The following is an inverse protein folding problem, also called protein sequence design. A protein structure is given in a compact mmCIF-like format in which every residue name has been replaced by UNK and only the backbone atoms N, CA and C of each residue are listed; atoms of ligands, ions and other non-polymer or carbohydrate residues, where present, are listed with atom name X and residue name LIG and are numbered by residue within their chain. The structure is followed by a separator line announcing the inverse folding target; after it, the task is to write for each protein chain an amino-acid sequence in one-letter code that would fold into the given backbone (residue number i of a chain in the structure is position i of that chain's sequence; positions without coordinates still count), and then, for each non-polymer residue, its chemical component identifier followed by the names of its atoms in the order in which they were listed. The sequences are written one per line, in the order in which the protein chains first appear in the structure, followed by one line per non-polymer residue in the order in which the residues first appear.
data_IF_497124038464
#
_entry.id   IF_497124038464
#
_cell.length_a   1.000
_cell.length_b   1.000
_cell.length_c   1.000
_cell.angle_alpha   90.00
_cell.angle_beta   90.00
_cell.angle_gamma   90.00
#
_symmetry.space_group_name_H-M   'P 1'
#
loop_
_entity.id
_entity.type
_entity.pdbx_description
1 polymer ?
#
# COMPACT_ATOMS: atom_id res chain seq x y z
N UNK A 1 59.96 29.06 7.95
CA UNK A 1 59.00 27.87 9.10
C UNK A 1 57.81 28.00 7.81
N UNK A 2 57.30 26.93 7.18
CA UNK A 2 56.30 27.43 6.43
C UNK A 2 54.90 26.79 7.18
N UNK A 3 53.90 27.37 7.70
CA UNK A 3 53.08 26.97 8.32
C UNK A 3 52.41 26.45 7.28
N UNK A 4 51.42 24.95 7.26
CA UNK A 4 50.72 24.19 6.91
C UNK A 4 49.10 24.31 7.33
N UNK A 5 48.21 25.28 6.84
CA UNK A 5 46.88 25.14 6.94
C UNK A 5 46.57 23.73 6.96
N UNK A 6 46.06 23.29 7.13
CA UNK A 6 44.96 21.83 7.42
C UNK A 6 43.35 23.00 7.27
N UNK A 7 42.82 22.80 6.09
CA UNK A 7 41.49 22.56 5.84
C UNK A 7 41.05 21.46 6.02
N UNK A 8 40.08 21.77 7.10
CA UNK A 8 38.99 20.28 7.43
C UNK A 8 38.02 20.55 6.93
N UNK A 9 37.99 19.92 5.62
CA UNK A 9 36.51 19.79 5.13
C UNK A 9 35.39 19.22 5.79
N UNK A 10 34.73 19.61 6.31
CA UNK A 10 33.55 18.94 7.08
C UNK A 10 32.87 18.55 5.94
N UNK A 11 32.59 17.20 5.14
CA UNK A 11 31.64 16.69 4.25
C UNK A 11 30.37 16.46 4.86
N UNK A 12 29.38 17.03 5.03
CA UNK A 12 27.89 16.73 5.55
C UNK A 12 27.64 15.50 4.94
N UNK A 13 28.03 14.59 5.73
CA UNK A 13 27.10 13.14 5.26
C UNK A 13 25.45 13.12 5.38
N UNK A 14 25.00 14.06 4.50
CA UNK A 14 23.54 13.54 4.52
C UNK A 14 23.69 11.86 3.85
N UNK A 15 23.30 11.23 4.87
CA UNK A 15 22.81 10.18 4.36
C UNK A 15 21.63 9.94 3.92
N UNK A 16 20.83 10.15 2.93
CA UNK A 16 20.06 9.99 2.29
C UNK A 16 19.81 8.46 2.69
N UNK A 17 19.17 7.99 4.28
CA UNK A 17 18.30 6.61 4.06
C UNK A 17 17.08 6.80 2.84
N UNK A 18 17.99 6.34 1.89
CA UNK A 18 16.50 5.47 0.96
C UNK A 18 15.36 4.38 2.01
N UNK A 19 14.38 5.34 2.24
CA UNK A 19 13.42 4.40 3.01
C UNK A 19 13.07 3.24 2.66
N UNK A 20 14.10 2.16 2.55
CA UNK A 20 13.63 0.45 2.05
C UNK A 20 13.83 -0.20 3.03
N UNK A 21 12.84 0.43 4.02
CA UNK A 21 12.85 -0.02 5.81
C UNK A 21 12.76 -2.25 4.95
N UNK A 22 13.70 -2.68 5.84
CA UNK A 22 13.33 -4.38 5.68
C UNK A 22 12.18 -4.20 5.88
N UNK A 23 11.48 -5.38 5.28
CA UNK A 23 10.02 -6.10 6.02
C UNK A 23 10.26 -6.73 7.53
N UNK A 24 9.85 -6.16 8.20
CA UNK A 24 10.09 -7.08 9.45
C UNK A 24 9.65 -8.66 9.70
N UNK A 25 10.64 -9.63 9.91
CA UNK A 25 9.84 -10.82 10.24
C UNK A 25 9.04 -10.79 11.56
N UNK A 26 9.01 -10.08 12.43
CA UNK A 26 7.79 -10.13 13.34
C UNK A 26 8.01 -8.66 13.54
N UNK A 27 6.31 -7.88 13.79
CA UNK A 27 5.93 -6.67 14.16
C UNK A 27 4.66 -6.96 14.94
N UNK A 28 4.72 -6.28 16.23
CA UNK A 28 3.22 -6.51 16.73
C UNK A 28 3.27 -5.60 17.20
N UNK A 29 1.64 -4.67 16.47
CA UNK A 29 1.03 -3.72 17.60
C UNK A 29 0.52 -4.38 18.47
N UNK A 30 0.20 -2.71 19.96
CA UNK A 30 0.55 -3.41 20.97
C UNK A 30 -1.10 -2.43 21.50
N UNK A 31 -1.49 -2.88 22.07
CA UNK A 31 -2.98 -2.50 23.25
C UNK A 31 -3.83 -1.48 22.55
N UNK A 32 -3.99 -1.88 21.21
CA UNK A 32 -4.93 -0.75 20.57
C UNK A 32 -6.68 -1.15 20.15
N UNK A 33 -7.51 -0.52 19.83
CA UNK A 33 -8.64 -0.59 19.56
C UNK A 33 -9.17 -0.96 18.33
N UNK A 34 -9.11 -2.26 18.05
CA UNK A 34 -9.49 -2.53 16.65
C UNK A 34 -10.78 -2.60 15.84
N UNK A 35 -10.77 -1.83 15.02
CA UNK A 35 -11.99 -1.84 13.96
C UNK A 35 -11.78 -2.72 12.73
N UNK A 36 -12.58 -4.25 12.64
CA UNK A 36 -12.12 -5.07 11.84
C UNK A 36 -12.66 -4.88 10.26
N UNK A 37 -13.56 -3.97 10.35
CA UNK A 37 -14.30 -3.80 9.23
C UNK A 37 -15.69 -4.87 8.27
N UNK A 38 -16.27 -5.78 9.67
CA UNK A 38 -17.07 -6.31 9.75
C UNK A 38 -18.87 -5.83 9.81
N UNK A 39 -18.46 -4.68 10.46
CA UNK A 39 -19.91 -3.53 10.97
C UNK A 39 -19.97 -3.88 12.68
N UNK A 40 -19.23 -5.07 13.10
CA UNK A 40 -19.29 -5.15 14.27
C UNK A 40 -18.97 -3.90 15.42
N UNK A 41 -18.90 -3.79 16.74
CA UNK A 41 -18.34 -3.08 17.39
C UNK A 41 -17.08 -3.05 17.39
N UNK A 42 -16.33 -1.75 18.08
CA UNK A 42 -15.17 -2.00 18.09
C UNK A 42 -14.31 -3.04 19.28
N UNK A 43 -13.19 -3.85 19.20
CA UNK A 43 -12.89 -4.69 20.02
C UNK A 43 -11.10 -4.53 20.43
N UNK A 44 -11.33 -4.14 21.79
CA UNK A 44 -9.79 -3.96 22.40
C UNK A 44 -9.80 -4.16 24.26
N UNK A 45 -8.74 -3.67 24.46
CA UNK A 45 -7.47 -3.68 23.83
C UNK A 45 -6.87 -5.11 23.33
N UNK A 46 -6.40 -5.19 21.92
CA UNK A 46 -6.00 -5.72 21.08
C UNK A 46 -4.13 -5.77 21.09
N UNK A 47 -3.75 -6.35 20.88
CA UNK A 47 -2.45 -7.46 20.41
C UNK A 47 -2.43 -7.89 19.05
N UNK A 48 -1.50 -6.95 18.10
CA UNK A 48 -1.91 -7.76 16.60
C UNK A 48 -0.11 -8.35 16.04
N UNK A 49 -0.12 -9.63 16.04
CA UNK A 49 1.37 -10.04 15.41
C UNK A 49 1.04 -9.79 14.00
N UNK A 50 2.05 -9.65 13.27
CA UNK A 50 2.43 -9.55 12.13
C UNK A 50 3.41 -10.12 11.71
N UNK A 51 3.80 -11.35 10.72
CA UNK A 51 5.19 -12.02 10.73
C UNK A 51 5.13 -12.23 9.27
N UNK A 52 6.25 -11.92 8.91
CA UNK A 52 6.37 -11.53 7.28
C UNK A 52 5.33 -11.23 6.45
N UNK A 53 4.80 -9.91 6.73
CA UNK A 53 3.73 -9.06 6.58
C UNK A 53 2.10 -9.83 6.09
N UNK A 54 2.42 -11.03 6.82
CA UNK A 54 0.77 -11.37 7.47
C UNK A 54 0.69 -11.28 8.72
N UNK A 55 -0.88 -11.26 8.99
CA UNK A 55 -1.28 -11.26 10.37
C UNK A 55 -1.78 -12.54 10.85
N UNK A 56 -0.72 -13.06 11.20
CA UNK A 56 -0.51 -14.44 12.14
C UNK A 56 -1.58 -14.48 13.74
N UNK A 57 -1.57 -12.88 14.06
CA UNK A 57 -2.21 -13.07 15.27
C UNK A 57 -3.15 -11.80 15.94
N UNK A 58 -4.67 -12.29 16.36
CA UNK A 58 -5.21 -10.94 17.05
C UNK A 58 -5.69 -11.88 18.37
N UNK A 59 -4.94 -11.09 19.09
CA UNK A 59 -5.16 -11.18 20.73
C UNK A 59 -6.03 -10.22 21.13
N UNK A 60 -6.99 -10.83 21.96
CA UNK A 60 -7.40 -9.70 23.10
C UNK A 60 -6.61 -10.03 24.19
N UNK A 61 -6.19 -8.79 25.04
CA UNK A 61 -5.55 -9.00 26.02
C UNK A 61 -6.08 -8.12 27.32
N UNK A 62 -7.31 -7.66 26.88
CA UNK A 62 -7.91 -7.06 28.22
C UNK A 62 -9.16 -6.06 27.71
N UNK A 63 -9.59 -5.57 28.39
CA UNK A 63 -10.77 -4.47 28.80
C UNK A 63 -10.98 -3.37 28.77
N UNK A 64 -11.24 -2.52 27.97
CA UNK A 64 -11.30 -0.95 28.75
C UNK A 64 -11.35 -0.47 30.37
N UNK A 65 -10.72 0.22 30.75
CA UNK A 65 -10.36 0.26 32.51
C UNK A 65 -9.57 -0.99 33.02
N UNK A 66 -9.64 -2.01 33.08
CA UNK A 66 -9.05 -3.16 33.35
C UNK A 66 -7.40 -3.32 33.53
N UNK A 67 -6.43 -3.37 33.91
CA UNK A 67 -5.28 -3.54 33.72
C UNK A 67 -5.04 -4.77 33.14
N UNK A 68 -3.71 -4.57 31.86
CA UNK A 68 -3.50 -5.61 31.05
C UNK A 68 -2.61 -7.03 31.99
N UNK A 69 -3.35 -8.09 31.02
CA UNK A 69 -2.02 -8.87 32.13
C UNK A 69 -1.12 -9.26 31.00
N UNK A 70 0.22 -8.72 31.56
CA UNK A 70 1.50 -9.23 30.41
C UNK A 70 1.51 -10.12 30.24
N UNK A 71 1.54 -11.19 31.17
CA UNK A 71 2.14 -12.60 30.83
C UNK A 71 1.47 -13.06 30.14
N UNK A 72 0.48 -12.70 29.30
CA UNK A 72 -0.98 -13.37 28.48
C UNK A 72 -0.77 -12.91 26.97
N UNK A 73 0.54 -11.38 26.77
CA UNK A 73 0.35 -10.92 25.54
C UNK A 73 1.48 -11.80 24.78
N UNK A 74 1.26 -11.75 23.71
CA UNK A 74 2.31 -12.59 22.44
C UNK A 74 3.67 -11.52 22.59
N UNK A 75 4.72 -13.00 22.76
CA UNK A 75 5.95 -12.76 23.03
C UNK A 75 6.86 -11.98 21.68
N UNK A 76 7.42 -11.14 21.86
CA UNK A 76 8.08 -10.53 21.00
C UNK A 76 9.82 -11.81 20.48
N UNK A 77 9.65 -12.01 19.09
CA UNK A 77 11.26 -12.78 19.25
C UNK A 77 11.95 -12.00 19.06
N UNK A 78 13.28 -12.49 19.17
CA UNK A 78 14.50 -11.56 19.12
C UNK A 78 14.90 -10.98 17.54
N UNK A 79 15.14 -9.38 17.26
CA UNK A 79 14.86 -8.97 16.10
C UNK A 79 13.81 -8.60 15.69
N UNK A 80 12.07 -9.18 16.54
CA UNK A 80 11.09 -8.56 16.33
C UNK A 80 11.00 -6.82 16.71
N UNK A 81 9.70 -6.94 15.93
CA UNK A 81 9.73 -4.86 16.40
C UNK A 81 8.21 -4.82 17.56
N UNK A 82 8.38 -3.99 18.14
CA UNK A 82 6.99 -3.78 18.81
C UNK A 82 6.87 -2.17 18.33
N UNK A 83 5.10 -1.83 18.32
CA UNK A 83 4.82 -0.47 18.25
C UNK A 83 3.68 -0.12 19.15
N UNK A 84 4.03 0.68 20.54
CA UNK A 84 2.81 1.31 21.24
C UNK A 84 1.73 1.35 20.45
N UNK A 85 0.44 0.81 20.71
CA UNK A 85 -0.76 1.23 20.24
C UNK A 85 -1.70 2.00 21.10
N UNK A 86 -1.65 1.85 22.49
CA UNK A 86 -2.39 2.36 23.42
C UNK A 86 -3.34 3.62 23.32
N UNK A 87 -4.27 3.83 23.56
CA UNK A 87 -5.38 4.56 23.09
C UNK A 87 -5.34 4.62 21.69
N UNK A 88 -4.47 4.08 20.72
CA UNK A 88 -4.90 4.34 19.38
C UNK A 88 -5.75 3.59 18.75
N UNK A 89 -6.73 3.93 17.59
CA UNK A 89 -7.58 2.89 16.82
C UNK A 89 -6.66 2.41 15.70
N UNK A 90 -6.93 1.17 15.33
CA UNK A 90 -6.62 0.08 14.28
C UNK A 90 -7.40 0.22 13.63
N UNK A 91 -7.12 0.49 12.07
CA UNK A 91 -7.96 -0.01 10.88
C UNK A 91 -7.16 -0.85 9.93
N UNK A 92 -8.01 -1.80 9.32
CA UNK A 92 -7.37 -2.45 7.83
C UNK A 92 -7.02 -1.64 7.01
N UNK A 93 -5.82 -1.33 5.94
CA UNK A 93 -5.79 -0.21 5.48
C UNK A 93 -6.89 0.00 3.90
N UNK A 94 -6.80 0.90 3.49
CA UNK A 94 -7.99 1.42 2.76
C UNK A 94 -7.90 1.11 0.70
N UNK A 95 -8.79 1.12 0.73
CA UNK A 95 -8.93 0.47 -0.81
C UNK A 95 -9.68 1.54 -1.66
N UNK A 96 -9.01 2.29 -2.62
CA UNK A 96 -9.39 3.09 -2.86
C UNK A 96 -10.21 2.49 -4.41
N UNK A 97 -11.52 2.10 -4.76
CA UNK A 97 -12.19 1.71 -6.30
C UNK A 97 -11.76 2.28 -7.34
N UNK A 98 -11.22 3.44 -6.77
CA UNK A 98 -11.33 4.58 -8.45
C UNK A 98 -10.19 5.16 -8.18
N UNK A 99 -8.82 4.92 -8.02
CA UNK A 99 -7.21 5.33 -8.39
C UNK A 99 -7.03 5.93 -9.33
N UNK A 100 -6.60 6.93 -10.11
CA UNK A 100 -6.31 7.19 -11.51
C UNK A 100 -4.30 7.50 -10.93
N UNK A 101 -3.47 6.87 -11.31
CA UNK A 101 -2.36 7.09 -10.84
C UNK A 101 -1.62 8.42 -11.39
N UNK A 102 -2.08 9.56 -11.70
CA UNK A 102 -1.21 10.65 -12.20
C UNK A 102 -1.31 11.01 -13.66
N UNK A 103 -0.51 11.41 -14.52
CA UNK A 103 -0.35 12.12 -16.01
C UNK A 103 -0.65 13.52 -15.97
N UNK A 104 -0.89 13.76 -17.29
CA UNK A 104 -1.02 15.32 -17.27
C UNK A 104 -2.28 15.82 -17.28
N UNK A 105 -3.31 15.00 -17.13
CA UNK A 105 -4.59 16.02 -17.00
C UNK A 105 -4.58 15.98 -15.17
N UNK A 106 -4.16 15.09 -14.31
CA UNK A 106 -3.55 15.27 -12.96
C UNK A 106 -2.09 16.46 -12.58
N UNK A 107 -0.97 16.83 -13.73
CA UNK A 107 -0.27 17.40 -13.56
C UNK A 107 0.45 16.38 -12.26
N UNK A 108 0.34 15.19 -12.27
CA UNK A 108 1.19 14.57 -10.99
C UNK A 108 2.27 13.73 -11.69
N UNK A 109 2.93 12.90 -11.21
CA UNK A 109 3.81 11.53 -11.58
C UNK A 109 2.84 10.49 -10.72
N UNK A 110 3.02 9.33 -11.02
CA UNK A 110 2.86 8.36 -9.91
C UNK A 110 3.87 8.12 -8.82
N UNK A 111 4.63 8.26 -8.41
CA UNK A 111 5.82 7.96 -7.21
C UNK A 111 4.48 9.11 -6.51
N UNK A 112 4.52 10.62 -6.72
CA UNK A 112 3.93 11.61 -6.20
C UNK A 112 2.96 11.22 -5.48
N UNK A 113 1.95 10.32 -6.54
CA UNK A 113 0.41 9.83 -5.96
C UNK A 113 0.30 9.11 -4.87
N UNK A 114 1.57 7.91 -5.54
CA UNK A 114 1.57 7.02 -4.38
C UNK A 114 2.24 6.76 -2.76
N UNK A 115 2.89 7.91 -3.59
CA UNK A 115 3.40 8.26 -1.93
C UNK A 115 2.11 9.75 -1.11
N UNK A 116 1.45 10.20 -1.72
CA UNK A 116 0.24 10.65 -0.90
C UNK A 116 -0.88 9.76 -0.69
N UNK A 117 -1.13 8.94 -1.11
CA UNK A 117 -2.09 7.91 -1.01
C UNK A 117 -1.69 6.96 0.28
N UNK A 118 -0.81 6.74 0.63
CA UNK A 118 -0.48 5.77 1.45
C UNK A 118 0.16 6.21 2.48
N UNK A 119 0.63 7.61 2.64
CA UNK A 119 0.13 8.26 3.73
C UNK A 119 -1.29 8.51 4.24
N UNK A 120 -2.16 8.48 3.42
CA UNK A 120 -3.48 8.61 3.56
C UNK A 120 -4.19 7.52 4.35
N UNK A 121 -3.23 6.58 4.25
CA UNK A 121 -4.08 4.85 4.79
C UNK A 121 -4.08 4.19 3.65
N UNK A 122 -4.42 4.56 2.10
CA UNK A 122 -4.98 4.03 0.51
C UNK A 122 -3.78 2.67 0.61
N UNK A 123 -3.75 1.55 1.29
CA UNK A 123 -2.70 0.40 0.75
C UNK A 123 -2.90 -0.51 -0.40
N UNK A 124 -4.51 -0.53 -1.09
CA UNK A 124 -4.85 -1.13 -2.36
C UNK A 124 -5.76 -0.06 -3.45
N UNK A 125 -5.43 0.16 -4.51
CA UNK A 125 -6.19 0.67 -5.86
C UNK A 125 -6.58 -0.38 -6.78
N UNK A 126 -7.82 0.14 -7.33
CA UNK A 126 -8.08 0.05 -8.63
C UNK A 126 -8.15 0.98 -9.36
N UNK A 127 -7.39 1.08 -10.15
CA UNK A 127 -6.72 2.30 -11.50
C UNK A 127 -7.70 1.72 -12.55
N UNK A 128 -8.73 2.16 -13.09
CA UNK A 128 -10.02 2.26 -13.64
C UNK A 128 -9.31 2.55 -15.14
N UNK A 129 -8.45 2.67 -15.31
CA UNK A 129 -8.17 3.06 -17.05
C UNK A 129 -7.52 5.01 -16.56
N UNK A 130 -6.95 5.42 -17.70
CA UNK A 130 -6.50 6.87 -17.96
C UNK A 130 -5.88 7.52 -18.37
N UNK A 131 -4.95 8.52 -17.96
CA UNK A 131 -4.10 9.31 -19.37
C UNK A 131 -2.58 8.38 -19.38
N UNK A 132 -2.14 7.64 -18.79
CA UNK A 132 -1.01 6.81 -18.82
C UNK A 132 -1.64 5.32 -19.83
N UNK A 133 -0.20 4.83 -20.54
CA UNK A 133 -0.43 4.24 -21.48
C UNK A 133 -0.78 2.44 -20.58
N UNK A 134 -1.49 1.43 -20.93
CA UNK A 134 -1.15 0.10 -20.28
C UNK A 134 0.14 -0.49 -20.09
N UNK A 135 0.47 -0.59 -20.87
CA UNK A 135 2.20 -1.00 -20.60
C UNK A 135 2.70 -0.53 -19.47
N UNK A 136 2.67 0.96 -19.30
CA UNK A 136 3.47 1.50 -17.82
C UNK A 136 2.34 1.69 -16.90
N UNK A 137 1.17 1.13 -16.72
CA UNK A 137 0.19 0.25 -15.52
C UNK A 137 0.65 -0.77 -15.08
N UNK A 138 0.54 -1.78 -15.91
CA UNK A 138 0.98 -3.33 -15.40
C UNK A 138 2.63 -3.04 -15.26
N UNK A 139 3.38 -2.27 -15.87
CA UNK A 139 5.02 -2.14 -14.98
C UNK A 139 4.65 -1.96 -13.53
N UNK A 140 3.92 -0.28 -13.14
CA UNK A 140 4.10 -0.24 -11.99
C UNK A 140 3.39 -1.36 -11.15
N UNK A 141 2.10 -2.02 -11.63
CA UNK A 141 1.85 -2.51 -10.73
C UNK A 141 2.65 -4.21 -10.54
N UNK A 142 3.78 -4.23 -11.03
CA UNK A 142 4.42 -5.45 -11.05
C UNK A 142 5.36 -4.97 -10.17
N UNK A 143 6.13 -4.04 -9.99
CA UNK A 143 6.98 -3.19 -9.22
C UNK A 143 6.12 -3.36 -7.83
N UNK A 144 5.11 -2.86 -7.60
CA UNK A 144 4.55 -3.15 -6.41
C UNK A 144 4.35 -4.37 -5.41
N UNK A 145 4.30 -4.92 -6.91
CA UNK A 145 3.67 -6.35 -6.47
C UNK A 145 5.05 -7.23 -5.31
N UNK A 146 6.46 -6.23 -6.61
CA UNK A 146 7.61 -7.17 -5.84
C UNK A 146 8.33 -5.88 -4.68
N UNK A 147 7.43 -5.00 -4.35
CA UNK A 147 7.97 -4.04 -3.23
C UNK A 147 9.20 -3.22 -3.87
N UNK A 148 9.60 -3.16 -5.20
CA UNK A 148 10.25 -2.26 -5.71
C UNK A 148 10.32 -1.02 -5.95
N UNK A 149 8.96 -0.49 -5.49
CA UNK A 149 8.54 1.20 -5.53
C UNK A 149 7.68 1.05 -4.62
N UNK A 150 7.41 2.55 -3.60
CA UNK A 150 6.59 2.87 -2.84
C UNK A 150 4.97 2.64 -3.64
N UNK A 151 4.31 2.07 -3.14
CA UNK A 151 3.46 2.12 -3.86
C UNK A 151 2.16 1.47 -3.09
N UNK A 152 0.73 1.78 -3.43
CA UNK A 152 -0.12 0.26 -3.03
C UNK A 152 0.14 -0.88 -3.79
N UNK A 153 -1.26 -1.68 -3.23
CA UNK A 153 -1.19 -2.71 -3.55
C UNK A 153 -1.84 -2.08 -5.32
N UNK A 154 -1.53 -2.97 -6.63
CA UNK A 154 -2.35 -2.16 -7.84
C UNK A 154 -3.21 -3.35 -8.89
N UNK A 155 -4.29 -2.79 -9.04
CA UNK A 155 -5.24 -3.66 -9.62
C UNK A 155 -5.34 -2.92 -10.82
N UNK A 156 -4.99 -3.01 -11.55
CA UNK A 156 -4.90 -2.26 -12.98
C UNK A 156 -5.69 -2.43 -14.07
N UNK A 157 -7.10 -2.12 -14.49
CA UNK A 157 -7.70 -1.74 -15.73
C UNK A 157 -7.67 -1.40 -17.07
N UNK A 158 -8.12 -1.78 -17.83
CA UNK A 158 -8.24 -1.06 -19.25
C UNK A 158 -9.54 -0.98 -19.47
N UNK A 159 -9.24 0.53 -20.12
CA UNK A 159 -10.49 0.95 -20.81
C UNK A 159 -11.06 0.18 -22.64
N UNK A 160 -12.06 -0.14 -22.21
CA UNK A 160 -12.64 -1.42 -23.20
C UNK A 160 -12.18 0.06 -24.47
N UNK A 161 -11.76 -1.15 -25.85
CA UNK A 161 -11.73 -0.71 -26.97
C UNK A 161 -12.77 -0.64 -27.45
N UNK A 162 -14.00 0.92 -27.60
CA UNK A 162 -15.25 0.64 -28.30
C UNK A 162 -15.34 0.36 -29.39
N UNK A 163 -13.73 0.93 -30.36
CA UNK A 163 -13.81 0.53 -31.77
C UNK A 163 -13.69 -0.78 -32.59
N UNK A 164 -14.63 -1.62 -31.68
CA UNK A 164 -14.30 -3.06 -32.27
C UNK A 164 -15.58 -2.99 -32.87
N UNK A 165 -15.38 -3.97 -34.48
CA UNK A 165 -16.28 -3.91 -35.38
C UNK A 165 -17.10 -4.94 -34.97
N UNK A 166 -17.14 -6.15 -34.27
CA UNK A 166 -17.77 -7.01 -34.09
C UNK A 166 -17.84 -7.94 -32.87
N UNK A 167 -18.62 -8.83 -32.27
CA UNK A 167 -18.45 -9.49 -31.39
C UNK A 167 -17.13 -10.52 -31.27
N UNK A 168 -17.01 -11.25 -32.23
CA UNK A 168 -15.19 -12.07 -32.28
C UNK A 168 -14.21 -10.81 -32.06
N UNK A 169 -14.55 -9.84 -32.87
CA UNK A 169 -12.94 -8.66 -32.17
C UNK A 169 -13.04 -8.08 -31.00
N UNK A 170 -14.18 -8.23 -30.39
CA UNK A 170 -14.40 -8.05 -28.99
C UNK A 170 -14.29 -9.06 -28.09
N UNK A 171 -14.34 -10.09 -28.45
CA UNK A 171 -13.89 -11.20 -27.67
C UNK A 171 -12.57 -11.50 -27.42
N UNK A 172 -11.74 -11.55 -28.68
CA UNK A 172 -10.52 -11.21 -29.05
C UNK A 172 -9.85 -10.22 -28.06
N UNK A 173 -9.85 -8.73 -28.12
CA UNK A 173 -9.83 -8.04 -26.95
C UNK A 173 -9.84 -8.42 -26.07
N UNK A 174 -10.62 -8.79 -25.91
CA UNK A 174 -11.08 -9.42 -24.04
C UNK A 174 -9.64 -10.30 -23.44
N UNK A 175 -9.73 -11.22 -24.24
CA UNK A 175 -8.39 -12.37 -24.49
C UNK A 175 -6.87 -11.40 -24.19
N UNK A 176 -6.66 -10.66 -25.01
CA UNK A 176 -5.90 -10.48 -25.39
C UNK A 176 -5.33 -9.13 -24.06
N UNK A 177 -6.30 -8.22 -23.59
CA UNK A 177 -6.23 -7.95 -22.72
C UNK A 177 -6.22 -8.34 -20.90
N UNK A 178 -6.77 -9.51 -20.95
CA UNK A 178 -6.06 -11.05 -19.99
C UNK A 178 -4.96 -11.11 -20.05
N UNK A 179 -4.29 -11.70 -20.85
CA UNK A 179 -3.03 -12.44 -21.35
C UNK A 179 -2.24 -11.21 -20.73
N UNK A 180 -2.57 -10.32 -21.77
CA UNK A 180 -1.29 -9.14 -20.65
C UNK A 180 -1.37 -8.79 -20.00
N UNK A 181 -2.09 -9.33 -18.77
CA UNK A 181 -2.24 -9.13 -17.34
C UNK A 181 -2.95 -8.41 -16.69
N UNK A 182 -4.04 -7.52 -17.36
CA UNK A 182 -4.87 -6.41 -16.78
C UNK A 182 -5.92 -7.08 -15.87
N UNK A 183 -6.16 -6.63 -14.69
CA UNK A 183 -7.22 -7.42 -13.96
C UNK A 183 -8.70 -6.89 -14.42
N UNK A 184 -9.37 -6.48 -15.08
CA UNK A 184 -10.29 -5.79 -15.73
C UNK A 184 -10.69 -4.92 -16.70
N UNK A 185 -11.86 -4.86 -16.94
CA UNK A 185 -11.94 -4.04 -18.08
C UNK A 185 -12.95 -3.08 -17.22
N UNK A 186 -13.23 -1.79 -17.86
CA UNK A 186 -13.55 -0.55 -17.88
C UNK A 186 -14.66 -0.16 -18.83
N UNK A 187 -16.20 -0.14 -18.93
CA UNK A 187 -16.41 0.28 -20.29
C UNK A 187 -17.04 1.87 -19.71
N UNK A 188 -16.63 2.50 -21.21
CA UNK A 188 -16.65 4.08 -21.21
C UNK A 188 -18.27 3.99 -21.50
N UNK A 189 -19.20 4.27 -20.72
CA UNK A 189 -21.02 3.78 -21.46
C UNK A 189 -21.37 5.72 -21.62
N UNK A 190 -21.56 5.97 -22.44
CA UNK A 190 -22.15 7.48 -22.99
C UNK A 190 -23.77 7.16 -23.06
N UNK A 191 -24.26 7.80 -22.09
CA UNK A 191 -25.54 7.92 -22.44
C UNK A 191 -25.91 8.82 -23.56
N UNK A 192 -26.24 8.44 -25.02
CA UNK A 192 -27.12 8.65 -25.43
C UNK A 192 -28.06 9.48 -24.81
N UNK A 193 -28.16 10.70 -24.67
CA UNK A 193 -29.31 11.06 -24.84
C UNK A 193 -30.02 12.01 -25.51
#
# INVERSE_FOLDING_TARGET
MRKIIFILIFIPIVSFSQIFEKQHQQLILRGATLINSTGAPPLGPVDIVIENNIITKIQNVGYPGVPINNSRRPKLTNGGVEIDCEGSYILPGFIDTHGHIGGRSQGANPEYVFKLWMAHGITTIREPGGSLSQKLKLELKNKSSKNEIIAPRIYSFSTFNSRVKSPDEAREWVRNNAKEGSDGIKFLVLHQR
#
